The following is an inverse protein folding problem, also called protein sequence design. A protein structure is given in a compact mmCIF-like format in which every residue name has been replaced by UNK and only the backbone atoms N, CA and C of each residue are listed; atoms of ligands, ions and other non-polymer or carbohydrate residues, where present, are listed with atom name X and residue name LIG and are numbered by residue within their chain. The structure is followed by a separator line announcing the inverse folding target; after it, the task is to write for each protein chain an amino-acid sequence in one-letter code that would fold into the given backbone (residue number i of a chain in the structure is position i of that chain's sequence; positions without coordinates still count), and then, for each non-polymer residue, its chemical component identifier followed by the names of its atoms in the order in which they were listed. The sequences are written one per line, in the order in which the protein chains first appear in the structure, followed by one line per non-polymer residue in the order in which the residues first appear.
data_IF_831405464925
#
_entry.id   IF_831405464925
#
_cell.length_a   1.000
_cell.length_b   1.000
_cell.length_c   1.000
_cell.angle_alpha   90.00
_cell.angle_beta   90.00
_cell.angle_gamma   90.00
#
_symmetry.space_group_name_H-M   'P 1'
#
loop_
_entity.id
_entity.type
_entity.pdbx_description
1 polymer ?
#
# COMPACT_ATOMS: atom_id res chain seq x y z
N UNK A 1 51.27 14.08 -49.57
CA UNK A 1 49.65 13.21 -49.23
C UNK A 1 49.46 12.48 -48.08
N UNK A 2 50.57 12.10 -47.13
CA UNK A 2 50.80 11.62 -45.93
C UNK A 2 50.31 12.09 -44.62
N UNK A 3 50.20 12.88 -44.69
CA UNK A 3 50.24 14.26 -43.70
C UNK A 3 48.04 14.65 -43.62
N UNK A 4 47.58 14.41 -44.46
CA UNK A 4 46.50 15.01 -44.77
C UNK A 4 45.32 13.54 -44.15
N UNK A 5 46.31 12.54 -44.47
CA UNK A 5 45.35 11.06 -44.17
C UNK A 5 45.62 11.01 -42.43
N UNK A 6 46.88 11.37 -42.25
CA UNK A 6 46.85 10.69 -40.62
C UNK A 6 46.08 12.21 -39.85
N UNK A 7 46.38 13.09 -40.09
CA UNK A 7 45.33 14.09 -39.71
C UNK A 7 43.58 14.18 -40.06
N UNK A 8 42.95 13.62 -41.20
CA UNK A 8 41.68 13.06 -40.97
C UNK A 8 41.64 12.01 -39.75
N UNK A 9 42.43 10.72 -39.80
CA UNK A 9 42.37 9.79 -38.85
C UNK A 9 42.44 10.10 -37.41
N UNK A 10 43.34 11.14 -37.05
CA UNK A 10 43.24 11.49 -35.70
C UNK A 10 41.88 12.72 -35.49
N UNK A 11 41.58 13.02 -36.39
CA UNK A 11 40.08 13.71 -36.36
C UNK A 11 38.56 13.08 -36.26
N UNK A 12 38.71 11.81 -37.18
CA UNK A 12 37.79 10.86 -37.00
C UNK A 12 38.10 10.17 -35.54
N UNK A 13 38.89 9.64 -34.86
CA UNK A 13 39.33 9.13 -33.73
C UNK A 13 39.12 9.92 -32.36
N UNK A 14 38.85 11.14 -32.62
CA UNK A 14 38.84 12.20 -31.43
C UNK A 14 36.84 12.29 -31.23
N UNK A 15 36.31 12.57 -32.58
CA UNK A 15 35.15 12.51 -33.09
C UNK A 15 34.20 11.35 -32.56
N UNK A 16 35.22 10.14 -32.45
CA UNK A 16 34.30 8.75 -31.99
C UNK A 16 34.64 8.74 -30.47
N UNK A 17 35.43 9.17 -29.85
CA UNK A 17 36.00 8.90 -28.64
C UNK A 17 34.96 10.07 -28.03
N UNK A 18 34.15 11.26 -28.75
CA UNK A 18 33.07 12.12 -27.80
C UNK A 18 31.89 11.61 -27.99
N UNK A 19 31.74 10.46 -28.50
CA UNK A 19 30.24 9.98 -28.91
C UNK A 19 30.11 9.09 -28.18
N UNK A 20 31.04 8.40 -27.54
CA UNK A 20 30.85 7.36 -25.92
C UNK A 20 30.78 8.00 -24.65
N UNK A 21 30.80 9.21 -24.69
CA UNK A 21 30.81 9.33 -23.16
C UNK A 21 29.34 10.24 -23.43
N UNK A 22 28.82 10.04 -24.10
CA UNK A 22 27.41 11.03 -23.73
C UNK A 22 25.69 9.72 -23.20
N UNK A 23 26.51 8.64 -22.69
CA UNK A 23 25.73 7.40 -22.21
C UNK A 23 25.72 7.16 -21.34
N UNK A 24 25.71 8.35 -20.26
CA UNK A 24 24.66 7.72 -18.82
C UNK A 24 23.41 8.38 -18.61
N UNK A 25 22.70 8.00 -19.15
CA UNK A 25 21.39 8.28 -18.64
C UNK A 25 21.10 8.16 -16.86
N UNK A 26 20.73 9.60 -16.39
CA UNK A 26 20.52 9.16 -15.42
C UNK A 26 19.06 8.99 -14.67
N UNK A 27 18.49 7.95 -15.57
CA UNK A 27 17.16 7.39 -15.01
C UNK A 27 17.68 5.90 -14.19
N UNK A 28 18.86 5.49 -14.16
CA UNK A 28 19.21 4.41 -13.34
C UNK A 28 19.05 4.49 -11.96
N UNK A 29 18.81 5.60 -11.48
CA UNK A 29 18.82 5.17 -9.95
C UNK A 29 16.91 6.00 -9.43
N UNK A 30 16.44 5.00 -8.55
CA UNK A 30 15.24 5.62 -8.39
C UNK A 30 15.55 6.24 -7.01
N UNK A 31 15.49 7.59 -6.89
CA UNK A 31 15.17 8.81 -6.26
C UNK A 31 14.42 8.82 -5.04
N UNK A 32 13.09 8.54 -5.41
CA UNK A 32 11.63 8.46 -4.68
C UNK A 32 11.53 6.70 -4.84
N UNK A 33 11.30 6.55 -2.99
CA UNK A 33 10.64 5.03 -2.55
C UNK A 33 9.03 5.11 -3.26
N UNK A 34 9.16 4.47 -4.46
CA UNK A 34 7.62 4.29 -4.91
C UNK A 34 7.42 2.66 -4.27
N UNK A 35 6.62 3.10 -3.18
CA UNK A 35 5.83 2.05 -2.82
C UNK A 35 4.13 2.29 -3.02
N UNK A 36 3.68 1.13 -3.40
CA UNK A 36 2.17 1.22 -3.42
C UNK A 36 1.59 1.07 -2.42
N UNK A 37 0.91 2.18 -2.12
CA UNK A 37 0.13 2.64 -0.52
C UNK A 37 -0.75 1.55 -0.14
N UNK A 38 -0.54 1.50 1.22
CA UNK A 38 -1.29 0.57 2.30
C UNK A 38 -2.77 1.36 2.70
N UNK A 39 -3.87 0.28 2.67
CA UNK A 39 -4.89 1.16 3.02
C UNK A 39 -4.73 1.39 4.64
N UNK A 40 -5.21 2.60 5.29
CA UNK A 40 -4.85 3.34 6.73
C UNK A 40 -6.44 2.91 7.10
N UNK A 41 -7.04 2.09 8.35
CA UNK A 41 -7.55 1.88 9.00
C UNK A 41 -7.89 2.73 10.38
N UNK A 42 -8.62 3.49 10.70
CA UNK A 42 -8.46 4.01 12.02
C UNK A 42 -9.77 2.97 13.02
N UNK A 43 -9.46 2.76 14.01
CA UNK A 43 -11.19 2.26 14.90
C UNK A 43 -11.50 4.03 15.77
N UNK A 44 -12.80 3.62 16.43
CA UNK A 44 -13.80 5.00 16.98
C UNK A 44 -14.68 3.90 17.41
N UNK A 45 -15.05 4.65 18.66
CA UNK A 45 -16.24 4.06 19.33
C UNK A 45 -17.36 3.98 18.62
N UNK A 46 -18.00 2.65 18.62
CA UNK A 46 -19.42 3.08 18.09
C UNK A 46 -20.66 3.88 18.85
N UNK A 47 -20.24 4.07 20.27
CA UNK A 47 -21.00 4.65 20.90
C UNK A 47 -21.03 6.10 20.58
N UNK A 48 -19.45 6.78 20.47
CA UNK A 48 -19.13 7.95 20.17
C UNK A 48 -18.18 8.15 18.96
N UNK A 49 -18.91 8.17 17.81
CA UNK A 49 -18.14 7.90 16.13
C UNK A 49 -17.05 9.05 16.10
N UNK A 50 -16.89 9.94 16.67
CA UNK A 50 -15.70 11.30 16.87
C UNK A 50 -14.71 10.86 17.70
N UNK A 51 -14.76 9.91 18.57
CA UNK A 51 -13.73 9.53 19.59
C UNK A 51 -12.96 7.82 19.04
N UNK A 52 -11.53 8.35 18.34
CA UNK A 52 -10.70 7.61 18.72
C UNK A 52 -10.63 6.44 19.76
N UNK A 53 -10.77 5.26 19.31
CA UNK A 53 -10.43 4.19 20.67
C UNK A 53 -10.10 3.18 19.64
N UNK A 54 -8.80 2.57 20.59
CA UNK A 54 -7.96 1.32 20.49
C UNK A 54 -8.58 0.10 20.68
N UNK A 55 -8.25 -1.05 19.94
CA UNK A 55 -8.64 -2.09 20.01
C UNK A 55 -7.60 -3.09 21.13
N UNK A 56 -7.60 -3.78 22.50
CA UNK A 56 -6.39 -4.35 23.03
C UNK A 56 -6.95 -5.68 22.70
N UNK A 57 -5.36 -5.95 22.55
CA UNK A 57 -5.15 -7.95 21.87
C UNK A 57 -5.84 -7.97 20.66
N UNK A 58 -5.50 -7.23 19.94
CA UNK A 58 -5.91 -7.26 18.24
C UNK A 58 -4.92 -8.00 17.26
N UNK A 59 -5.83 -9.36 17.31
CA UNK A 59 -4.95 -10.15 16.11
C UNK A 59 -5.58 -9.56 14.33
N UNK A 60 -4.85 -9.85 13.46
CA UNK A 60 -5.38 -9.52 12.23
C UNK A 60 -4.61 -10.87 11.14
N UNK A 61 -5.41 -11.26 10.30
CA UNK A 61 -5.04 -12.28 9.57
C UNK A 61 -5.86 -11.51 7.92
N UNK A 62 -4.94 -11.95 6.80
CA UNK A 62 -5.66 -11.99 5.53
C UNK A 62 -6.36 -13.28 5.50
N UNK A 63 -7.41 -13.28 4.82
CA UNK A 63 -8.20 -14.18 4.97
C UNK A 63 -7.40 -16.01 4.05
N UNK A 64 -7.50 -16.83 4.07
CA UNK A 64 -7.05 -18.10 4.40
C UNK A 64 -5.55 -17.94 4.70
N UNK A 65 -5.36 -17.09 5.78
CA UNK A 65 -3.94 -17.38 6.53
C UNK A 65 -3.87 -17.94 7.62
N UNK A 66 -2.74 -18.68 7.93
CA UNK A 66 -3.03 -18.84 8.99
C UNK A 66 -1.63 -17.99 10.18
N UNK A 67 -0.78 -17.42 9.32
CA UNK A 67 0.06 -16.03 9.74
C UNK A 67 -0.55 -14.87 10.03
N UNK A 68 -0.54 -14.82 11.44
CA UNK A 68 -1.41 -13.00 11.69
C UNK A 68 -0.09 -12.05 10.95
N UNK A 69 -0.61 -11.13 10.35
CA UNK A 69 0.12 -10.04 10.22
C UNK A 69 0.20 -9.12 11.23
N UNK A 70 -1.06 -9.09 12.45
CA UNK A 70 -0.81 -8.42 13.26
C UNK A 70 -0.98 -9.32 14.87
N UNK A 71 -0.23 -9.65 15.73
CA UNK A 71 -0.85 -10.86 16.93
C UNK A 71 -0.71 -9.80 18.30
N UNK A 72 -1.69 -10.17 18.96
CA UNK A 72 -2.25 -9.55 19.81
C UNK A 72 -1.67 -8.13 20.86
N UNK A 73 -1.94 -6.98 19.82
CA UNK A 73 -1.49 -5.79 19.69
C UNK A 73 -2.44 -4.60 19.92
N UNK A 74 -2.42 -3.72 21.11
CA UNK A 74 -3.29 -2.30 21.17
C UNK A 74 -3.02 -1.77 20.13
N UNK A 75 -4.07 -1.92 19.46
CA UNK A 75 -3.95 -0.56 18.40
C UNK A 75 -5.11 0.33 18.10
N UNK A 76 -4.95 1.90 17.71
CA UNK A 76 -6.23 2.70 17.57
C UNK A 76 -6.26 2.76 15.53
N UNK A 77 -4.84 2.49 14.93
CA UNK A 77 -5.16 2.74 13.32
C UNK A 77 -4.18 1.20 13.00
N UNK A 78 -4.19 1.05 11.73
CA UNK A 78 -3.14 0.30 11.39
C UNK A 78 -3.18 0.63 9.48
N UNK A 79 -2.23 0.39 8.76
CA UNK A 79 -2.05 0.18 7.39
C UNK A 79 -1.79 -1.91 7.29
N UNK A 80 -2.68 -1.57 6.17
CA UNK A 80 -3.13 -2.97 5.50
C UNK A 80 -2.82 -3.03 3.90
N UNK A 81 -1.98 -4.16 3.65
CA UNK A 81 -1.74 -3.90 1.96
C UNK A 81 -2.80 -4.82 1.22
N UNK A 82 -2.93 -3.88 0.62
CA UNK A 82 -4.38 -4.75 -0.38
C UNK A 82 -3.70 -5.31 -1.25
N UNK A 83 -4.46 -6.93 -1.98
CA UNK A 83 -4.12 -7.29 -2.93
C UNK A 83 -4.12 -6.71 -4.30
N UNK A 84 -3.60 -7.29 -5.11
CA UNK A 84 -3.53 -6.44 -6.64
C UNK A 84 -5.05 -6.79 -7.01
N UNK A 85 -5.31 -8.23 -6.84
CA UNK A 85 -6.86 -8.81 -7.43
C UNK A 85 -7.87 -8.46 -6.22
N UNK A 86 -8.90 -7.90 -6.34
CA UNK A 86 -9.92 -7.10 -5.72
C UNK A 86 -11.21 -8.75 -5.66
N UNK A 87 -11.45 -9.07 -4.66
CA UNK A 87 -11.67 -8.25 -3.24
C UNK A 87 -10.37 -8.71 -2.13
N UNK A 88 -10.06 -7.95 -1.51
CA UNK A 88 -9.35 -8.29 -0.51
C UNK A 88 -9.91 -8.50 1.22
N UNK A 89 -9.97 -9.21 1.83
CA UNK A 89 -11.09 -10.27 3.00
C UNK A 89 -9.77 -10.24 4.27
N UNK A 90 -9.76 -9.17 5.08
CA UNK A 90 -9.21 -9.72 6.49
C UNK A 90 -10.05 -10.13 7.50
N UNK A 91 -9.56 -10.67 8.85
CA UNK A 91 -10.21 -11.27 9.87
C UNK A 91 -9.56 -10.48 10.84
N UNK A 92 -10.37 -10.00 11.69
CA UNK A 92 -10.01 -9.33 12.65
C UNK A 92 -10.48 -9.99 14.26
N UNK A 93 -9.53 -10.37 14.71
CA UNK A 93 -10.18 -11.05 16.04
C UNK A 93 -9.32 -10.39 17.47
N UNK A 94 -10.28 -10.44 18.37
CA UNK A 94 -9.90 -9.86 19.81
C UNK A 94 -10.14 -10.41 20.58
N UNK A 95 -9.87 -10.47 21.94
CA UNK A 95 -10.66 -10.92 22.94
C UNK A 95 -11.05 -10.44 23.92
N UNK A 96 -12.54 -10.98 23.99
CA UNK A 96 -13.89 -10.08 24.57
C UNK A 96 -13.55 -10.37 26.23
N UNK A 97 -13.50 -11.21 26.93
CA UNK A 97 -13.09 -12.13 28.30
C UNK A 97 -12.71 -13.13 28.44
N UNK A 98 -12.08 -12.93 29.48
CA UNK A 98 -10.75 -14.22 29.54
C UNK A 98 -10.23 -14.83 28.43
N UNK A 99 -10.41 -15.72 28.12
CA UNK A 99 -9.67 -16.54 26.98
C UNK A 99 -10.36 -16.39 25.38
N UNK A 100 -12.12 -16.05 25.97
CA UNK A 100 -12.86 -16.15 24.67
C UNK A 100 -12.58 -15.08 24.00
N UNK A 101 -12.32 -15.54 22.32
CA UNK A 101 -12.21 -14.42 21.39
C UNK A 101 -13.58 -14.33 20.20
N UNK A 102 -13.35 -12.85 19.79
CA UNK A 102 -14.80 -13.05 18.91
C UNK A 102 -13.89 -12.21 17.59
N UNK A 103 -14.48 -12.66 16.55
CA UNK A 103 -13.89 -12.21 15.24
C UNK A 103 -14.81 -11.74 14.25
N UNK A 104 -14.51 -10.66 13.47
CA UNK A 104 -14.86 -9.93 12.48
C UNK A 104 -14.49 -10.00 11.25
N UNK A 105 -14.99 -10.03 10.05
CA UNK A 105 -14.38 -10.09 8.99
C UNK A 105 -14.73 -9.18 7.81
N UNK A 106 -14.32 -8.25 7.61
CA UNK A 106 -14.38 -6.98 6.65
C UNK A 106 -13.20 -7.60 5.38
N UNK A 107 -14.28 -7.08 4.40
CA UNK A 107 -14.08 -7.55 2.84
C UNK A 107 -14.13 -6.16 2.23
N UNK A 108 -12.96 -5.77 1.28
CA UNK A 108 -13.25 -4.26 0.64
C UNK A 108 -12.57 -5.01 -0.78
N UNK A 109 -13.72 -4.04 -1.69
CA UNK A 109 -13.40 -3.82 -2.85
C UNK A 109 -12.86 -2.84 -3.47
N UNK A 110 -12.30 -2.71 -5.05
CA UNK A 110 -11.57 -1.66 -4.88
C UNK A 110 -10.99 -1.41 -6.84
N UNK A 111 -10.87 -0.61 -7.69
CA UNK A 111 -10.73 -0.91 -8.77
C UNK A 111 -8.69 -0.47 -8.15
N UNK A 112 -8.12 -1.39 -9.26
CA UNK A 112 -6.44 -1.12 -8.93
C UNK A 112 -6.02 -0.13 -10.31
N UNK A 113 -5.41 0.48 -10.58
CA UNK A 113 -4.78 2.02 -11.84
C UNK A 113 -3.06 1.91 -10.93
N UNK A 114 -2.21 0.88 -11.84
CA UNK A 114 -1.17 1.26 -12.32
C UNK A 114 -0.41 2.12 -13.28
N UNK A 115 0.51 2.67 -12.65
CA UNK A 115 0.97 3.86 -13.20
C UNK A 115 2.82 3.53 -13.18
N UNK A 116 3.15 3.50 -14.50
CA UNK A 116 4.40 3.39 -14.25
C UNK A 116 5.36 4.59 -13.63
N UNK A 117 6.09 4.47 -13.70
CA UNK A 117 7.24 5.71 -12.62
C UNK A 117 8.35 5.89 -13.60
N UNK A 118 9.16 5.16 -13.44
CA UNK A 118 10.64 4.61 -14.51
C UNK A 118 11.32 3.72 -14.68
N UNK A 119 12.34 3.46 -14.76
CA UNK A 119 12.74 2.08 -15.48
C UNK A 119 13.31 1.53 -14.24
N UNK A 120 14.10 2.52 -13.46
CA UNK A 120 14.48 2.02 -12.15
C UNK A 120 13.49 1.91 -10.94
N UNK A 121 12.29 2.86 -10.73
CA UNK A 121 11.28 2.31 -10.01
C UNK A 121 10.05 1.84 -10.33
N UNK A 122 9.87 1.46 -11.52
CA UNK A 122 8.99 0.47 -12.16
C UNK A 122 7.43 0.88 -11.82
N UNK A 123 6.28 0.00 -11.38
CA UNK A 123 5.04 0.58 -11.34
C UNK A 123 4.54 0.76 -10.01
N UNK A 124 3.81 2.02 -9.73
CA UNK A 124 2.89 2.19 -8.43
C UNK A 124 1.61 1.91 -8.84
N UNK A 125 0.89 1.04 -7.50
CA UNK A 125 -0.08 0.66 -8.05
C UNK A 125 -1.29 1.77 -7.03
N UNK A 126 -2.17 2.24 -7.28
CA UNK A 126 -2.98 2.83 -6.59
C UNK A 126 -4.91 2.29 -6.55
N UNK A 127 -5.48 2.67 -5.17
CA UNK A 127 -6.30 2.33 -5.66
C UNK A 127 -7.74 3.20 -5.56
N UNK A 128 -9.02 3.02 -6.05
CA UNK A 128 -9.90 3.96 -6.32
C UNK A 128 -11.08 3.09 -6.07
N UNK A 129 -11.96 4.06 -5.84
CA UNK A 129 -13.57 3.28 -5.77
C UNK A 129 -13.93 2.60 -4.81
N UNK A 130 -13.18 2.79 -3.59
CA UNK A 130 -13.09 1.69 -2.42
C UNK A 130 -14.31 1.41 -2.03
N UNK A 131 -14.59 0.42 -1.46
CA UNK A 131 -16.19 0.48 -0.71
C UNK A 131 -15.53 -1.14 0.58
N UNK A 132 -16.45 -1.30 0.99
CA UNK A 132 -15.92 -2.26 2.29
C UNK A 132 -17.36 -2.60 3.56
N UNK A 133 -17.17 -3.93 3.70
CA UNK A 133 -18.60 -4.15 4.09
C UNK A 133 -17.93 -5.31 5.54
N UNK A 134 -18.73 -5.32 6.34
CA UNK A 134 -18.22 -6.23 7.48
C UNK A 134 -19.41 -7.42 7.70
N UNK A 135 -18.97 -8.30 7.51
CA UNK A 135 -19.96 -9.93 7.59
C UNK A 135 -20.53 -9.82 8.68
N UNK A 136 -22.03 -9.88 8.84
CA UNK A 136 -22.93 -10.18 10.51
C UNK A 136 -22.07 -9.07 11.49
N UNK A 137 -22.30 -7.77 11.18
CA UNK A 137 -22.29 -6.37 11.25
C UNK A 137 -23.43 -6.26 12.65
N UNK A 138 -24.60 -6.88 12.95
CA UNK A 138 -25.45 -7.23 13.53
C UNK A 138 -24.69 -8.13 14.84
N UNK A 139 -24.24 -8.82 14.95
CA UNK A 139 -23.52 -10.22 15.85
C UNK A 139 -21.94 -9.62 15.95
N UNK A 140 -21.39 -8.86 14.90
CA UNK A 140 -19.81 -8.84 15.08
C UNK A 140 -19.43 -7.83 16.27
N UNK A 141 -18.32 -7.84 17.18
CA UNK A 141 -17.93 -6.88 17.49
C UNK A 141 -17.46 -5.45 16.93
N UNK A 142 -17.42 -5.75 15.60
CA UNK A 142 -17.29 -4.78 14.63
C UNK A 142 -18.49 -3.81 14.26
N UNK A 143 -18.83 -3.16 14.77
CA UNK A 143 -20.11 -2.59 14.84
C UNK A 143 -21.20 -1.89 13.27
N UNK A 144 -19.64 -0.83 12.32
CA UNK A 144 -20.09 -0.18 11.75
C UNK A 144 -18.27 0.10 10.60
N UNK A 145 -18.66 0.45 9.55
CA UNK A 145 -17.70 1.19 8.40
C UNK A 145 -18.28 2.05 7.78
N UNK A 146 -17.21 3.07 7.61
CA UNK A 146 -17.24 4.50 6.76
C UNK A 146 -16.04 4.76 6.04
N UNK A 147 -16.20 4.70 4.71
CA UNK A 147 -15.29 5.21 3.67
C UNK A 147 -15.12 6.70 4.00
N UNK A 148 -13.38 7.28 3.97
CA UNK A 148 -13.21 8.26 4.84
C UNK A 148 -12.35 9.28 3.18
N UNK A 149 -11.84 8.46 2.35
CA UNK A 149 -11.27 8.66 1.81
C UNK A 149 -11.55 7.56 0.33
N UNK A 150 -12.21 7.33 -0.65
CA UNK A 150 -12.22 6.61 -1.99
C UNK A 150 -10.91 6.45 -2.44
N UNK A 151 -10.48 7.10 -2.33
CA UNK A 151 -8.81 7.09 -3.22
C UNK A 151 -7.44 6.31 -2.32
N UNK A 152 -6.69 5.55 -2.39
CA UNK A 152 -5.77 4.84 -2.02
C UNK A 152 -4.60 5.16 -2.56
N UNK A 153 -3.41 6.65 -2.43
CA UNK A 153 -2.35 7.01 -3.34
C UNK A 153 -1.52 7.14 -2.40
N UNK A 154 -1.62 7.59 -1.17
CA UNK A 154 -1.10 7.65 -0.26
C UNK A 154 -1.30 7.12 1.54
N UNK A 155 -0.48 6.72 2.27
CA UNK A 155 -0.74 6.35 3.72
C UNK A 155 -0.88 8.08 4.98
N UNK A 156 -0.92 8.83 4.45
CA UNK A 156 -1.00 10.74 5.19
C UNK A 156 -2.45 10.42 6.08
N UNK A 157 -3.56 10.19 5.76
CA UNK A 157 -4.92 9.97 6.66
C UNK A 157 -5.71 8.96 6.23
N UNK A 158 -6.31 8.46 7.31
CA UNK A 158 -7.27 6.96 7.32
C UNK A 158 -8.27 7.18 6.04
N UNK A 159 -8.13 6.07 5.31
CA UNK A 159 -9.10 5.57 4.51
C UNK A 159 -10.17 5.29 4.98
N UNK A 160 -10.37 4.65 6.18
CA UNK A 160 -11.44 3.79 6.67
C UNK A 160 -11.64 4.10 8.17
N UNK A 161 -12.77 4.14 8.40
CA UNK A 161 -13.23 4.52 10.06
C UNK A 161 -13.54 2.64 10.29
N UNK A 162 -13.63 2.17 11.56
CA UNK A 162 -14.06 0.97 11.69
C UNK A 162 -14.45 1.03 13.18
N UNK A 163 -15.83 1.39 13.84
CA UNK A 163 -16.51 0.85 14.73
C UNK A 163 -16.90 0.18 15.56
N UNK A 164 -16.33 0.15 16.83
CA UNK A 164 -16.36 -1.12 17.79
C UNK A 164 -17.08 -0.60 19.16
#
# INVERSE_FOLDING_TARGET
MTNKITFLARLFSVLSATFLAVSCESDDICDHTVNTPRLVVRFYNANNTRTPMSIANLTIYGEGNSTPLVSSTTLDSIALSLRLQNPTTYVFQTVVSGTTTSTATLTITYNTEETFVSKACGIKTTYNTLSATIQNANTSWLKGVTIKNNTIDNEKKAHIHLYH
#
